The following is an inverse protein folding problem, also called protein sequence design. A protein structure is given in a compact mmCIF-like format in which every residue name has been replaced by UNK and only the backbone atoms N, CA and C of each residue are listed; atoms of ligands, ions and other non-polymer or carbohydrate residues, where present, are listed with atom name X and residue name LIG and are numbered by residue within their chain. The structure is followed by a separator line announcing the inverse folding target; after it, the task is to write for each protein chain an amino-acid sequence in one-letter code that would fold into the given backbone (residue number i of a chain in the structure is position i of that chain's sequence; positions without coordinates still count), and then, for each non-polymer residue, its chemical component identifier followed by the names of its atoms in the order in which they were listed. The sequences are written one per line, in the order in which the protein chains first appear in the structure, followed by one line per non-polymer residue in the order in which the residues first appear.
data_IF_802755720950
#
_entry.id   IF_802755720950
#
_cell.length_a   1.000
_cell.length_b   1.000
_cell.length_c   1.000
_cell.angle_alpha   90.00
_cell.angle_beta   90.00
_cell.angle_gamma   90.00
#
_symmetry.space_group_name_H-M   'P 1'
#
loop_
_entity.id
_entity.type
_entity.pdbx_description
1 polymer ?
#
# COMPACT_ATOMS: atom_id res chain seq x y z
N UNK A 1 16.08 0.63 -11.10
CA UNK A 1 15.36 1.28 -9.75
C UNK A 1 14.15 2.41 -10.30
N UNK A 2 12.85 1.66 -9.82
CA UNK A 2 11.73 2.83 -9.89
C UNK A 2 11.61 3.32 -8.64
N UNK A 3 12.05 4.40 -8.46
CA UNK A 3 12.15 5.48 -6.40
C UNK A 3 10.50 5.66 -6.14
N UNK A 4 10.25 5.25 -5.27
CA UNK A 4 8.51 5.29 -4.64
C UNK A 4 7.78 6.54 -5.05
N UNK A 5 6.58 5.78 -5.56
CA UNK A 5 6.28 7.51 -5.69
C UNK A 5 4.38 7.07 -6.27
N UNK A 6 3.81 8.13 -6.11
CA UNK A 6 1.91 7.67 -6.66
C UNK A 6 1.90 7.90 -8.25
N UNK A 7 1.90 7.19 -8.76
CA UNK A 7 1.51 7.04 -10.30
C UNK A 7 0.32 6.95 -11.16
N UNK A 8 0.11 7.64 -12.15
CA UNK A 8 -0.97 7.38 -12.64
C UNK A 8 -0.84 6.52 -14.32
N UNK A 9 -1.90 6.41 -15.08
CA UNK A 9 -2.15 5.54 -16.14
C UNK A 9 -2.03 6.93 -16.99
N UNK A 10 -1.21 7.26 -17.90
CA UNK A 10 -1.92 8.86 -19.24
C UNK A 10 -2.59 7.78 -20.45
N UNK A 11 -3.32 8.14 -20.76
CA UNK A 11 -4.24 8.26 -22.37
C UNK A 11 -3.32 8.78 -22.87
N UNK A 12 -2.41 7.78 -23.66
CA UNK A 12 -1.22 7.86 -24.67
C UNK A 12 -1.67 8.71 -25.74
N UNK A 13 -3.08 8.50 -25.85
CA UNK A 13 -3.91 9.09 -27.96
C UNK A 13 -4.84 10.26 -26.99
N UNK A 14 -5.34 10.67 -26.10
CA UNK A 14 -5.57 12.18 -25.39
C UNK A 14 -4.85 12.92 -25.42
N UNK A 15 -3.63 12.46 -25.05
CA UNK A 15 -1.99 13.59 -24.87
C UNK A 15 -1.90 14.07 -26.17
N UNK A 16 -1.65 12.81 -27.11
CA UNK A 16 -1.47 13.46 -28.28
C UNK A 16 -1.77 14.10 -29.00
N UNK A 17 -3.35 13.96 -28.94
CA UNK A 17 -4.32 14.60 -29.72
C UNK A 17 -4.54 16.45 -29.16
N UNK A 18 -4.69 16.30 -27.88
CA UNK A 18 -4.59 17.65 -27.06
C UNK A 18 -3.59 18.57 -27.37
N UNK A 19 -2.25 17.63 -27.43
CA UNK A 19 -0.93 18.21 -27.39
C UNK A 19 -1.53 19.27 -29.14
N UNK A 20 -1.23 18.13 -29.72
CA UNK A 20 -1.92 18.32 -31.19
C UNK A 20 -2.52 19.70 -31.61
N UNK A 21 -3.43 19.66 -30.87
CA UNK A 21 -4.60 20.33 -31.31
C UNK A 21 -3.98 21.82 -30.86
N UNK A 22 -2.80 21.79 -30.09
CA UNK A 22 -2.84 22.77 -29.13
C UNK A 22 -1.06 23.68 -30.15
N UNK A 23 -0.93 22.70 -31.09
CA UNK A 23 0.06 22.92 -31.80
C UNK A 23 1.17 23.10 -31.36
N UNK A 24 1.67 22.11 -30.08
CA UNK A 24 2.89 22.02 -29.40
C UNK A 24 3.68 20.51 -29.63
N UNK A 25 4.94 21.28 -29.97
CA UNK A 25 6.11 20.34 -30.09
C UNK A 25 6.38 18.94 -28.74
N UNK A 26 6.97 18.10 -28.83
CA UNK A 26 6.97 17.16 -27.94
C UNK A 26 7.88 18.15 -26.88
N UNK A 27 8.72 18.68 -27.35
CA UNK A 27 9.94 18.99 -26.33
C UNK A 27 9.10 20.65 -25.92
N UNK A 28 8.12 21.71 -26.12
CA UNK A 28 7.57 22.85 -25.65
C UNK A 28 6.86 22.01 -24.89
N UNK A 29 5.94 21.00 -25.02
CA UNK A 29 4.89 20.58 -23.74
C UNK A 29 6.01 19.92 -22.78
N UNK A 30 6.92 18.92 -22.83
CA UNK A 30 7.91 18.72 -21.77
C UNK A 30 8.48 19.67 -21.00
N UNK A 31 8.84 21.28 -21.64
CA UNK A 31 9.53 22.53 -20.92
C UNK A 31 7.97 22.76 -19.73
N UNK A 32 6.96 22.86 -20.36
CA UNK A 32 5.97 23.44 -19.82
C UNK A 32 5.56 22.52 -18.40
N UNK A 33 5.62 21.19 -18.59
CA UNK A 33 5.13 20.62 -17.34
C UNK A 33 6.86 20.00 -16.60
N UNK A 34 7.67 20.48 -16.94
CA UNK A 34 9.28 19.81 -16.39
C UNK A 34 9.30 18.52 -16.36
N UNK A 35 9.54 18.47 -17.62
CA UNK A 35 9.94 16.63 -17.72
C UNK A 35 11.03 16.97 -18.92
N UNK A 36 11.63 15.40 -19.67
CA UNK A 36 12.27 15.00 -20.38
C UNK A 36 11.24 15.13 -21.75
N UNK A 37 11.86 15.80 -22.83
CA UNK A 37 11.21 15.18 -24.32
C UNK A 37 10.78 14.21 -24.54
N UNK A 38 12.21 12.72 -23.86
CA UNK A 38 11.76 11.40 -24.17
C UNK A 38 10.44 11.15 -23.10
N UNK A 39 10.23 11.85 -22.28
CA UNK A 39 9.26 11.68 -21.07
C UNK A 39 8.15 11.83 -21.86
N UNK A 40 7.67 12.87 -22.57
CA UNK A 40 6.14 12.65 -23.15
C UNK A 40 6.37 11.84 -24.44
N UNK A 41 7.43 11.50 -24.95
CA UNK A 41 7.39 10.62 -26.48
C UNK A 41 6.55 9.22 -25.19
N UNK A 42 7.10 9.03 -24.63
CA UNK A 42 6.96 7.59 -23.50
C UNK A 42 5.61 7.40 -23.45
N UNK A 43 4.69 8.60 -22.68
CA UNK A 43 3.58 8.74 -22.24
C UNK A 43 2.71 8.74 -23.53
N UNK A 44 2.75 9.26 -24.54
CA UNK A 44 2.30 8.93 -25.79
C UNK A 44 1.70 7.64 -26.12
N UNK A 45 2.92 6.95 -25.78
CA UNK A 45 3.19 5.16 -26.53
C UNK A 45 2.73 4.89 -25.27
N UNK A 46 2.22 5.19 -24.19
CA UNK A 46 1.57 4.02 -22.81
C UNK A 46 2.84 3.54 -22.68
N UNK A 47 4.01 3.53 -22.38
CA UNK A 47 4.88 2.80 -22.26
C UNK A 47 5.82 3.40 -20.72
N UNK A 48 5.70 4.55 -20.20
CA UNK A 48 5.30 4.69 -18.91
C UNK A 48 4.90 5.91 -18.41
N UNK A 49 4.52 5.39 -17.07
CA UNK A 49 3.29 6.12 -16.38
C UNK A 49 4.06 7.52 -15.56
N UNK A 50 3.03 8.65 -15.43
CA UNK A 50 3.10 9.84 -14.84
C UNK A 50 3.11 9.51 -13.23
N UNK A 51 3.69 11.01 -12.78
CA UNK A 51 3.23 11.03 -11.09
C UNK A 51 2.30 11.33 -11.28
N UNK A 52 1.06 11.72 -10.20
CA UNK A 52 0.12 12.43 -9.82
C UNK A 52 0.33 13.76 -10.34
N UNK A 53 1.61 14.22 -10.02
CA UNK A 53 2.11 16.01 -10.05
C UNK A 53 2.24 15.99 -11.43
N UNK A 54 3.04 15.22 -11.79
CA UNK A 54 3.06 15.37 -13.52
C UNK A 54 1.73 15.60 -14.18
N UNK A 55 1.01 14.60 -14.06
CA UNK A 55 -0.45 14.11 -14.74
C UNK A 55 -1.30 15.74 -14.69
N UNK A 56 -1.50 16.29 -13.39
CA UNK A 56 -2.07 17.12 -13.02
C UNK A 56 -1.57 18.40 -14.14
N UNK A 57 -0.07 18.77 -13.55
CA UNK A 57 0.46 19.96 -14.85
C UNK A 57 0.54 19.71 -16.19
N UNK A 58 -0.03 18.65 -16.63
CA UNK A 58 -0.35 18.02 -18.07
C UNK A 58 -1.42 18.48 -18.04
N UNK A 59 -2.81 18.01 -17.54
CA UNK A 59 -4.11 18.52 -17.80
C UNK A 59 -4.22 19.69 -17.69
N UNK A 60 -3.64 20.77 -16.65
CA UNK A 60 -3.82 22.13 -16.58
C UNK A 60 -2.92 22.83 -18.13
N UNK A 61 -2.26 22.41 -18.50
CA UNK A 61 -1.17 22.91 -19.92
C UNK A 61 -2.18 22.41 -20.94
N UNK A 62 -2.63 21.14 -20.99
CA UNK A 62 -4.00 20.80 -22.49
C UNK A 62 -5.21 21.37 -22.03
N UNK A 63 -5.85 21.69 -20.61
CA UNK A 63 -7.25 22.01 -20.58
C UNK A 63 -8.07 20.73 -20.84
N UNK A 64 -7.48 19.94 -20.75
CA UNK A 64 -8.57 18.22 -21.39
C UNK A 64 -8.02 17.45 -20.00
N UNK A 65 -8.86 16.33 -19.43
CA UNK A 65 -8.70 15.23 -19.05
C UNK A 65 -7.29 13.95 -19.87
N UNK A 66 -6.68 13.32 -19.51
CA UNK A 66 -5.55 12.75 -20.05
C UNK A 66 -5.34 11.55 -19.36
N UNK A 67 -5.56 11.57 -17.80
CA UNK A 67 -5.25 10.10 -16.68
C UNK A 67 -6.51 9.15 -17.34
N UNK A 68 -5.98 7.81 -17.26
CA UNK A 68 -7.26 7.03 -17.59
C UNK A 68 -7.79 6.52 -15.96
N UNK A 69 -9.13 6.60 -16.29
CA UNK A 69 -9.49 6.25 -14.60
C UNK A 69 -9.26 4.83 -14.25
N UNK A 70 -8.83 4.95 -12.93
CA UNK A 70 -8.43 3.89 -12.33
C UNK A 70 -9.96 3.17 -12.00
N UNK A 71 -10.83 1.79 -12.62
CA UNK A 71 -11.55 1.09 -11.76
C UNK A 71 -11.24 0.02 -10.60
N UNK A 72 -11.38 0.60 -9.44
CA UNK A 72 -10.51 -0.26 -8.34
C UNK A 72 -11.46 -1.68 -8.36
N UNK A 73 -12.85 -1.83 -9.20
CA UNK A 73 -13.79 -3.08 -8.89
C UNK A 73 -12.82 -4.02 -9.54
N UNK A 74 -12.59 -3.33 -10.93
CA UNK A 74 -12.22 -4.80 -12.00
C UNK A 74 -11.02 -4.97 -11.85
N UNK A 75 -11.00 -5.93 -10.68
CA UNK A 75 -9.57 -6.50 -9.41
C UNK A 75 -9.39 -7.80 -10.38
N UNK A 76 -9.32 -8.25 -11.70
CA UNK A 76 -8.52 -9.42 -12.27
C UNK A 76 -7.55 -9.25 -13.11
N UNK A 77 -7.54 -7.89 -13.15
CA UNK A 77 -5.97 -7.27 -13.60
C UNK A 77 -4.51 -7.48 -12.92
N UNK A 78 -4.32 -7.79 -11.71
CA UNK A 78 -3.70 -8.23 -10.90
C UNK A 78 -3.44 -9.27 -10.05
N UNK A 79 -4.65 -10.47 -9.88
CA UNK A 79 -4.18 -10.87 -9.03
C UNK A 79 -3.37 -12.64 -9.58
N UNK A 80 -4.04 -12.94 -10.62
CA UNK A 80 -3.37 -14.04 -11.59
C UNK A 80 -1.88 -13.69 -11.45
N UNK A 81 -1.57 -13.20 -11.78
CA UNK A 81 0.46 -13.41 -12.13
C UNK A 81 1.02 -13.59 -10.86
N UNK A 82 0.57 -12.81 -9.34
CA UNK A 82 1.25 -12.49 -8.40
C UNK A 82 0.88 -13.91 -7.30
N UNK A 83 -0.40 -14.12 -7.21
CA UNK A 83 -0.47 -15.93 -7.00
C UNK A 83 0.47 -16.82 -6.64
N UNK A 84 1.26 -17.16 -7.75
CA UNK A 84 2.43 -18.04 -8.04
C UNK A 84 3.17 -17.39 -7.39
N UNK A 85 4.14 -16.62 -6.90
CA UNK A 85 5.20 -16.05 -6.55
C UNK A 85 5.26 -15.48 -4.98
N UNK A 86 3.66 -15.58 -4.24
CA UNK A 86 3.82 -15.50 -2.56
C UNK A 86 3.73 -16.69 -1.90
N UNK A 87 3.87 -17.72 -2.32
CA UNK A 87 3.86 -19.18 -1.57
C UNK A 87 5.43 -19.13 -0.78
N UNK A 88 5.94 -18.14 -0.96
CA UNK A 88 7.60 -18.46 -0.20
C UNK A 88 7.46 -18.70 0.95
N UNK A 89 7.41 -19.34 1.62
CA UNK A 89 8.08 -19.65 2.80
C UNK A 89 8.05 -18.72 3.75
N UNK A 90 7.97 -18.11 4.85
CA UNK A 90 7.90 -16.68 5.15
C UNK A 90 9.12 -16.90 6.07
N UNK A 91 10.46 -16.86 5.90
CA UNK A 91 11.85 -16.96 6.64
C UNK A 91 11.87 -16.56 8.26
N UNK A 92 11.06 -15.09 8.41
CA UNK A 92 10.57 -14.72 9.42
C UNK A 92 9.89 -15.92 10.55
N UNK A 93 10.40 -16.50 11.44
CA UNK A 93 10.15 -17.06 12.72
C UNK A 93 8.81 -16.53 13.21
N UNK A 94 9.64 -14.82 13.70
CA UNK A 94 8.41 -14.18 14.50
C UNK A 94 6.92 -13.86 13.70
N UNK A 95 6.96 -13.60 12.52
CA UNK A 95 5.88 -13.29 11.99
C UNK A 95 5.54 -14.84 11.96
N UNK A 96 5.65 -16.15 11.99
CA UNK A 96 5.16 -17.82 11.36
C UNK A 96 4.41 -17.59 13.17
N UNK A 97 5.03 -17.13 14.16
CA UNK A 97 4.80 -17.48 15.61
C UNK A 97 3.55 -16.69 15.89
N UNK A 98 3.61 -15.04 15.12
CA UNK A 98 1.69 -14.50 15.30
C UNK A 98 0.82 -14.94 14.42
N UNK A 99 1.52 -15.56 13.26
CA UNK A 99 0.69 -16.15 12.35
C UNK A 99 0.01 -17.44 12.97
N UNK A 100 0.78 -17.83 13.30
CA UNK A 100 0.72 -19.24 14.21
C UNK A 100 -0.87 -18.91 15.77
N UNK A 101 -0.28 -18.40 16.22
CA UNK A 101 -1.15 -17.59 17.13
C UNK A 101 -2.46 -17.04 16.46
N UNK A 102 -2.27 -16.59 15.56
CA UNK A 102 -3.97 -15.85 15.24
C UNK A 102 -4.64 -17.17 14.22
N UNK A 103 -4.17 -17.94 13.79
CA UNK A 103 -4.55 -18.87 12.98
C UNK A 103 -5.78 -20.21 14.34
N UNK A 104 -4.07 -20.59 15.49
CA UNK A 104 -5.54 -20.70 16.83
C UNK A 104 -6.29 -20.06 17.49
N UNK A 105 -6.26 -19.10 17.09
CA UNK A 105 -7.14 -18.05 18.08
C UNK A 105 -8.73 -17.69 16.70
N UNK A 106 -8.89 -18.78 15.18
CA UNK A 106 -9.48 -19.28 15.31
C UNK A 106 -9.56 -18.00 13.81
N UNK A 107 -8.40 -17.21 13.40
CA UNK A 107 -8.43 -16.44 12.12
C UNK A 107 -8.40 -16.91 10.85
N UNK A 108 -8.72 -16.36 10.01
CA UNK A 108 -8.05 -16.61 8.59
C UNK A 108 -7.28 -15.14 8.53
N UNK A 109 -5.91 -15.78 7.93
CA UNK A 109 -4.75 -14.87 8.48
C UNK A 109 -3.86 -14.79 7.11
N UNK A 110 -3.26 -13.34 6.34
CA UNK A 110 -2.49 -13.57 4.98
C UNK A 110 -1.29 -12.90 5.88
N UNK A 111 -0.39 -13.01 5.33
CA UNK A 111 0.92 -12.55 5.36
C UNK A 111 1.40 -11.51 4.44
N UNK A 112 2.21 -10.17 4.58
CA UNK A 112 2.54 -9.42 3.33
C UNK A 112 3.55 -8.85 3.66
N UNK A 113 4.37 -8.27 2.62
CA UNK A 113 5.93 -8.30 2.01
C UNK A 113 6.55 -7.01 2.29
N UNK A 114 5.20 -6.04 1.51
CA UNK A 114 5.34 -5.04 0.87
C UNK A 114 4.67 -3.76 1.19
N UNK A 115 2.97 -4.13 2.41
CA UNK A 115 2.58 -3.13 2.67
C UNK A 115 3.31 -3.01 4.23
N UNK A 116 2.61 -1.58 4.72
CA UNK A 116 3.13 -0.97 5.76
C UNK A 116 2.58 -1.72 7.17
N UNK A 117 2.16 -3.00 6.98
CA UNK A 117 1.85 -4.25 8.00
C UNK A 117 2.09 -5.09 7.18
N UNK A 118 2.53 -6.24 7.95
CA UNK A 118 3.06 -7.34 7.89
C UNK A 118 2.07 -8.75 7.96
N UNK A 119 1.06 -8.49 8.94
CA UNK A 119 -0.13 -9.42 8.43
C UNK A 119 -1.59 -8.64 8.64
N UNK A 120 -2.51 -9.64 7.88
CA UNK A 120 -3.98 -9.10 7.76
C UNK A 120 -4.65 -10.26 8.57
N UNK A 121 -5.64 -10.25 9.32
CA UNK A 121 -6.19 -11.67 9.96
C UNK A 121 -7.73 -11.22 10.11
N UNK A 122 -8.79 -12.10 9.55
CA UNK A 122 -10.33 -11.60 10.46
C UNK A 122 -10.96 -12.94 10.72
N UNK A 123 -11.62 -12.53 11.18
CA UNK A 123 -12.43 -13.56 11.83
C UNK A 123 -14.29 -13.35 11.42
N UNK A 124 -15.13 -14.01 12.13
CA UNK A 124 -16.51 -14.00 11.74
C UNK A 124 -16.74 -12.46 12.12
N UNK A 125 -16.33 -11.94 13.18
CA UNK A 125 -16.68 -10.60 14.36
C UNK A 125 -16.04 -9.49 14.22
N UNK A 126 -14.47 -9.88 13.27
CA UNK A 126 -13.60 -9.12 14.08
C UNK A 126 -12.33 -8.89 12.61
N UNK A 127 -11.75 -8.01 11.94
CA UNK A 127 -11.03 -7.46 11.44
C UNK A 127 -9.72 -6.97 12.06
N UNK A 128 -8.73 -7.10 11.22
CA UNK A 128 -7.28 -7.07 12.11
C UNK A 128 -6.10 -7.02 10.87
N UNK A 129 -5.57 -5.73 11.46
CA UNK A 129 -4.73 -4.92 10.35
C UNK A 129 -3.10 -5.24 11.67
N UNK A 130 -2.33 -6.08 11.40
CA UNK A 130 -0.79 -6.05 12.51
C UNK A 130 0.33 -6.24 11.76
N UNK A 131 1.22 -5.53 12.69
CA UNK A 131 2.42 -5.28 12.54
C UNK A 131 3.17 -5.92 13.56
N UNK A 132 3.91 -7.15 12.90
CA UNK A 132 4.51 -7.66 14.08
C UNK A 132 6.45 -7.28 13.83
N UNK A 133 6.81 -7.27 15.06
CA UNK A 133 8.31 -7.02 15.04
C UNK A 133 9.03 -8.04 16.26
N UNK A 134 10.22 -7.65 16.24
CA UNK A 134 10.85 -9.14 17.53
C UNK A 134 10.78 -8.03 18.72
N UNK A 135 11.03 -6.76 18.51
CA UNK A 135 10.79 -6.07 19.92
C UNK A 135 10.51 -4.74 19.49
N UNK A 136 9.77 -4.33 20.41
CA UNK A 136 8.83 -2.58 20.13
C UNK A 136 10.10 -1.66 19.42
N UNK A 137 11.12 -1.76 19.94
CA UNK A 137 12.17 -1.12 19.44
C UNK A 137 12.90 -0.77 17.92
N UNK A 138 12.37 -1.76 17.29
CA UNK A 138 11.73 -1.86 16.12
C UNK A 138 10.66 -1.35 15.61
N UNK A 139 10.01 -1.02 16.12
CA UNK A 139 8.63 -0.54 15.54
C UNK A 139 8.90 1.05 14.94
N UNK A 140 8.69 1.23 13.64
CA UNK A 140 8.57 3.14 13.49
C UNK A 140 7.43 3.02 13.64
N UNK A 141 7.08 4.29 13.96
CA UNK A 141 6.18 5.20 14.71
C UNK A 141 5.27 5.86 13.22
N UNK A 142 6.45 6.08 12.10
CA UNK A 142 5.72 6.90 10.76
C UNK A 142 4.72 5.43 10.23
N UNK A 143 5.63 4.57 10.13
CA UNK A 143 4.52 3.39 9.62
C UNK A 143 3.01 2.95 10.60
N UNK A 144 3.84 3.15 11.74
CA UNK A 144 2.65 2.56 12.97
C UNK A 144 1.34 3.55 12.92
N UNK A 145 1.42 5.08 12.10
CA UNK A 145 0.49 5.83 12.12
C UNK A 145 -0.27 5.34 10.88
N UNK A 146 0.38 5.23 9.94
CA UNK A 146 -0.38 4.54 8.65
C UNK A 146 -0.83 3.38 8.80
N UNK A 147 -0.67 1.97 9.36
CA UNK A 147 -1.54 1.02 10.23
C UNK A 147 -2.43 1.71 10.49
N UNK A 148 -3.06 2.28 11.49
CA UNK A 148 -3.57 2.87 12.39
C UNK A 148 -4.72 3.77 11.39
N UNK A 149 -4.28 4.42 10.58
CA UNK A 149 -5.34 5.19 9.44
C UNK A 149 -5.82 4.12 8.47
N UNK A 150 -5.15 3.23 7.92
CA UNK A 150 -5.69 1.84 7.27
C UNK A 150 -6.65 1.59 7.41
N UNK A 151 -6.17 0.87 9.17
CA UNK A 151 -6.82 -0.18 9.56
C UNK A 151 -8.44 0.91 9.81
N UNK A 152 -8.80 2.21 10.37
CA UNK A 152 -10.04 3.58 10.91
C UNK A 152 -10.43 3.04 9.25
N UNK A 153 -10.05 3.00 8.04
CA UNK A 153 -10.29 3.54 6.93
C UNK A 153 -11.50 1.84 6.21
N UNK A 154 -10.80 1.22 6.51
CA UNK A 154 -11.34 -0.31 6.87
C UNK A 154 -11.61 -0.94 7.36
N UNK A 155 -12.46 -0.16 8.57
CA UNK A 155 -12.95 -0.98 9.89
C UNK A 155 -12.43 -1.79 10.38
N UNK A 156 -11.02 -1.93 10.87
CA UNK A 156 -10.56 -2.68 11.56
C UNK A 156 -9.54 -2.53 12.16
N UNK A 157 -9.16 -3.44 13.65
CA UNK A 157 -8.52 -2.98 14.33
C UNK A 157 -6.72 -3.13 14.09
N UNK A 158 -6.35 -2.21 14.72
CA UNK A 158 -4.43 -1.76 14.53
C UNK A 158 -3.96 -2.56 15.45
N UNK A 159 -3.21 -3.79 15.65
CA UNK A 159 -2.28 -4.19 16.59
C UNK A 159 -0.76 -3.96 16.31
N UNK A 160 -0.29 -4.37 17.35
CA UNK A 160 1.63 -4.45 17.43
C UNK A 160 1.18 -5.73 18.12
N UNK A 161 2.51 -7.09 17.14
CA UNK A 161 2.70 -8.09 17.95
C UNK A 161 4.17 -8.23 17.84
N UNK A 162 4.68 -8.27 19.16
CA UNK A 162 6.18 -8.72 19.58
C UNK A 162 6.03 -9.66 19.96
N UNK A 163 7.34 -10.05 19.43
CA UNK A 163 7.95 -11.34 20.35
C UNK A 163 8.59 -11.47 21.89
N UNK A 164 9.86 -10.20 21.93
CA UNK A 164 10.02 -9.50 23.14
C UNK A 164 9.13 -9.08 23.96
N UNK A 165 9.01 -9.63 25.39
CA UNK A 165 8.38 -8.84 26.05
C UNK A 165 8.44 -7.42 26.41
N UNK A 166 7.90 -6.17 26.45
CA UNK A 166 8.02 -5.29 26.55
C UNK A 166 7.09 -4.23 27.74
N UNK A 167 7.06 -3.21 28.00
CA UNK A 167 6.56 -2.02 29.23
C UNK A 167 5.64 -1.25 28.74
N UNK A 168 6.13 -1.07 27.18
CA UNK A 168 4.69 -0.35 26.00
C UNK A 168 3.90 -0.67 25.90
N UNK A 169 2.97 -0.21 26.30
CA UNK A 169 1.65 -0.97 26.14
C UNK A 169 1.32 -0.23 24.42
N UNK A 170 1.77 1.01 24.58
CA UNK A 170 1.00 1.70 23.10
C UNK A 170 1.79 2.34 22.02
N UNK A 171 1.58 1.98 20.77
CA UNK A 171 2.86 3.13 20.11
C UNK A 171 1.84 4.29 18.99
N UNK A 172 1.87 5.40 19.34
CA UNK A 172 1.48 6.10 18.64
C UNK A 172 -0.51 6.08 18.35
N UNK A 173 -0.76 5.30 19.95
CA UNK A 173 -2.65 4.76 20.34
C UNK A 173 -2.11 3.17 19.92
N UNK A 174 -1.64 3.03 18.98
CA UNK A 174 -1.87 1.22 18.25
C UNK A 174 -1.41 0.69 19.58
N UNK A 175 -2.48 -0.61 20.09
CA UNK A 175 -2.03 -1.49 21.08
C UNK A 175 -0.63 -2.31 20.82
N UNK A 176 0.35 -2.75 21.58
CA UNK A 176 1.28 -3.76 21.61
C UNK A 176 1.35 -4.50 22.81
N UNK A 177 1.09 -6.00 22.32
CA UNK A 177 0.85 -7.37 23.06
C UNK A 177 2.10 -7.97 22.33
N UNK A 178 2.58 -8.91 23.38
CA UNK A 178 3.24 -10.12 22.87
C UNK A 178 2.78 -11.03 22.28
N UNK A 179 3.20 -11.93 21.47
CA UNK A 179 3.10 -12.97 20.77
C UNK A 179 2.78 -14.09 21.50
N UNK A 180 3.76 -14.05 22.62
CA UNK A 180 3.83 -15.35 23.67
C UNK A 180 2.28 -15.29 24.76
N UNK A 181 1.82 -14.07 24.58
CA UNK A 181 0.98 -13.68 25.30
C UNK A 181 -0.73 -14.11 25.03
N UNK A 182 -1.61 -15.35 24.99
CA UNK A 182 -2.55 -15.08 24.23
C UNK A 182 -3.74 -14.24 24.86
N UNK A 183 -3.53 -14.56 26.40
CA UNK A 183 -4.66 -13.63 26.83
C UNK A 183 -4.74 -12.16 26.61
N UNK A 184 -3.63 -11.09 26.48
CA UNK A 184 -3.34 -9.65 25.82
C UNK A 184 -3.75 -9.76 24.56
N UNK A 185 -3.72 -10.79 23.72
CA UNK A 185 -4.05 -10.77 22.14
C UNK A 185 -4.96 -10.76 22.18
N UNK A 186 -6.41 -11.90 22.99
CA UNK A 186 -7.42 -11.66 23.23
C UNK A 186 -8.16 -10.85 23.92
N UNK A 187 -7.49 -9.77 24.60
CA UNK A 187 -7.97 -8.59 25.15
C UNK A 187 -8.35 -7.73 24.58
N UNK A 188 -7.33 -7.26 23.55
CA UNK A 188 -6.92 -6.56 22.66
C UNK A 188 -8.29 -6.84 21.85
N UNK A 189 -8.45 -7.95 21.31
CA UNK A 189 -9.51 -8.15 19.65
C UNK A 189 -10.94 -8.06 20.23
N UNK A 190 -10.91 -8.74 21.95
CA UNK A 190 -12.54 -8.77 22.67
C UNK A 190 -13.14 -7.37 22.42
N UNK A 191 -12.52 -6.60 22.86
CA UNK A 191 -13.36 -5.06 23.13
C UNK A 191 -14.71 -4.54 22.13
N UNK A 192 -15.47 -4.87 22.00
CA UNK A 192 -16.58 -3.74 21.14
C UNK A 192 -17.32 -2.86 22.67
#
# INVERSE_FOLDING_TARGET
MKRGGVYVKIDGEALRRARSNKGLSLGELAKMVGVTRKTIYEYERCTMDATVEVAARLEEALGVSIVKPLNIFDVEWSIKEERAQYEVENTNETLNKARRLLLRLGFRVATLRRAPFNIVASSSSVKVVAEVTRGVEEVRRREVRLVKEIADVIESKALIMVEEKSDVDRVEGVPVVSIESVREVKSVLRKS
#
